data_IF_243286170582
#
_entry.id   IF_243286170582
#
_cell.length_a   1.000
_cell.length_b   1.000
_cell.length_c   1.000
_cell.angle_alpha   90.00
_cell.angle_beta   90.00
_cell.angle_gamma   90.00
#
_symmetry.space_group_name_H-M   'P 1'
#
loop_
_entity.id
_entity.type
_entity.pdbx_description
1 polymer ?
#
# COMPACT_ATOMS: atom_id res chain seq x y z
N UNK A 1 -8.06 7.04 -14.70
CA UNK A 1 -8.20 7.81 -13.87
C UNK A 1 -6.66 7.30 -13.03
N UNK A 2 -5.54 8.11 -12.50
CA UNK A 2 -4.35 7.08 -12.31
C UNK A 2 -4.58 6.91 -10.71
N UNK A 3 -3.43 5.95 -10.57
CA UNK A 3 -3.27 5.11 -8.90
C UNK A 3 -2.05 6.03 -8.92
N UNK A 4 -1.79 7.09 -8.55
CA UNK A 4 -0.69 7.49 -8.15
C UNK A 4 0.23 6.60 -7.09
N UNK A 5 0.93 6.53 -6.74
CA UNK A 5 1.53 6.02 -5.40
C UNK A 5 3.01 7.54 -4.66
N UNK A 6 2.93 7.23 -3.71
CA UNK A 6 4.03 7.66 -2.96
C UNK A 6 5.40 7.09 -3.36
N UNK A 7 6.15 6.11 -3.08
CA UNK A 7 7.24 5.99 -3.20
C UNK A 7 7.07 4.75 -4.69
N UNK A 8 8.26 4.20 -5.53
CA UNK A 8 8.05 3.64 -7.00
C UNK A 8 8.24 1.89 -6.64
N UNK A 9 8.45 1.43 -5.12
CA UNK A 9 8.04 -0.08 -5.50
C UNK A 9 6.78 -0.29 -4.90
N UNK A 10 6.20 0.86 -4.61
CA UNK A 10 4.53 1.00 -4.61
C UNK A 10 3.71 0.90 -5.92
N UNK A 11 4.28 2.03 -6.57
CA UNK A 11 3.80 2.32 -8.09
C UNK A 11 4.26 1.10 -9.17
N UNK A 12 5.35 0.31 -8.44
CA UNK A 12 5.37 -1.00 -9.54
C UNK A 12 4.61 -1.73 -9.31
N UNK A 13 3.97 -2.06 -7.93
CA UNK A 13 3.42 -3.52 -7.89
C UNK A 13 2.18 -3.13 -8.34
N UNK A 14 1.44 -1.47 -8.19
CA UNK A 14 0.50 -1.50 -8.70
C UNK A 14 0.11 -1.36 -10.17
N UNK A 15 1.32 -0.71 -10.95
CA UNK A 15 1.53 -0.82 -12.38
C UNK A 15 1.33 -2.42 -12.81
N UNK A 16 2.18 -3.70 -12.17
CA UNK A 16 2.24 -4.54 -12.42
C UNK A 16 0.71 -5.29 -12.00
N UNK A 17 0.05 -4.88 -11.55
CA UNK A 17 -1.38 -5.81 -11.26
C UNK A 17 -2.50 -5.07 -12.16
N UNK A 18 -2.57 -3.68 -12.04
CA UNK A 18 -3.52 -3.00 -12.79
C UNK A 18 -3.13 -2.42 -14.13
N UNK A 19 -2.02 -2.48 -14.71
CA UNK A 19 -1.47 -2.09 -15.76
C UNK A 19 -0.41 -0.78 -15.91
N UNK A 20 0.30 -0.57 -17.31
CA UNK A 20 1.80 0.62 -16.84
C UNK A 20 1.09 1.86 -16.98
N UNK A 21 -0.48 1.85 -17.24
CA UNK A 21 -0.77 3.43 -17.43
C UNK A 21 -1.31 4.01 -16.29
N UNK A 22 -1.02 3.68 -15.25
CA UNK A 22 -2.11 4.32 -13.82
C UNK A 22 -1.14 4.57 -13.05
N UNK A 23 0.34 4.43 -12.40
CA UNK A 23 1.02 4.72 -11.46
C UNK A 23 1.94 5.60 -11.78
N UNK A 24 2.26 6.87 -11.13
CA UNK A 24 3.54 7.39 -10.77
C UNK A 24 4.02 7.57 -9.08
N UNK A 25 5.38 7.66 -9.06
CA UNK A 25 5.33 7.79 -7.57
C UNK A 25 5.86 9.13 -7.38
N UNK A 26 4.66 9.75 -6.17
CA UNK A 26 5.25 10.88 -5.84
C UNK A 26 7.09 11.31 -5.37
N UNK A 27 7.51 10.80 -4.50
CA UNK A 27 8.86 10.55 -4.14
C UNK A 27 9.44 9.95 -5.70
N UNK A 28 10.32 11.34 -6.02
CA UNK A 28 11.10 10.99 -7.46
C UNK A 28 12.55 10.47 -7.26
N UNK A 29 13.36 10.37 -7.50
CA UNK A 29 14.77 9.37 -7.63
C UNK A 29 15.33 10.57 -7.33
N UNK A 30 16.54 10.07 -5.99
CA UNK A 30 17.18 10.35 -5.51
C UNK A 30 17.00 11.22 -4.12
N UNK A 31 15.38 11.04 -3.25
CA UNK A 31 14.91 11.64 -2.57
C UNK A 31 14.42 10.40 -1.42
N UNK A 32 14.98 10.97 -0.25
CA UNK A 32 14.48 9.64 0.97
C UNK A 32 13.15 9.98 1.19
N UNK A 33 12.66 8.86 0.96
CA UNK A 33 10.71 8.94 0.87
C UNK A 33 10.50 8.92 2.98
N UNK A 34 11.17 8.31 3.57
CA UNK A 34 11.39 8.54 5.43
C UNK A 34 11.24 10.06 5.78
N UNK A 35 11.97 11.16 5.30
CA UNK A 35 12.09 12.89 5.42
C UNK A 35 11.44 13.54 4.12
N UNK A 36 10.47 12.86 3.56
CA UNK A 36 9.99 13.35 2.69
C UNK A 36 8.62 14.10 2.95
N UNK A 37 9.10 15.42 2.75
CA UNK A 37 7.76 16.58 3.15
C UNK A 37 6.98 17.21 1.78
N UNK A 38 5.90 16.77 1.65
CA UNK A 38 5.26 17.07 0.17
C UNK A 38 5.03 18.80 -0.27
N UNK A 39 5.20 19.11 -1.68
CA UNK A 39 5.05 20.45 -1.38
C UNK A 39 3.78 20.96 -2.27
N UNK A 40 3.10 21.59 -1.93
CA UNK A 40 1.75 22.09 -2.36
C UNK A 40 1.74 21.37 -4.07
N UNK A 41 2.64 21.97 -4.54
CA UNK A 41 3.37 21.52 -5.98
C UNK A 41 2.73 20.12 -6.16
N UNK A 42 3.37 18.81 -5.62
CA UNK A 42 3.52 17.46 -5.74
C UNK A 42 1.86 16.93 -5.18
N UNK A 43 1.18 17.73 -4.11
CA UNK A 43 0.31 17.05 -3.95
C UNK A 43 -1.19 17.59 -5.35
N UNK A 44 -0.97 18.97 -5.79
CA UNK A 44 -1.33 19.34 -7.10
C UNK A 44 -1.48 18.22 -8.08
N UNK A 45 -0.41 17.82 -8.18
CA UNK A 45 -0.34 16.44 -9.34
C UNK A 45 -1.41 15.54 -9.16
N UNK A 46 -1.69 15.05 -7.80
CA UNK A 46 -2.79 14.01 -7.91
C UNK A 46 -3.96 13.90 -7.52
N UNK A 47 -4.50 15.77 -7.67
CA UNK A 47 -5.50 16.41 -7.22
C UNK A 47 -7.00 15.21 -7.85
N UNK A 48 -6.92 14.21 -9.07
CA UNK A 48 -7.66 14.21 -9.70
C UNK A 48 -7.51 12.31 -10.01
N UNK A 49 -6.92 11.76 -9.08
CA UNK A 49 -6.97 10.10 -9.11
C UNK A 49 -8.06 9.91 -8.76
N UNK A 50 -7.95 8.23 -8.52
CA UNK A 50 -8.74 7.03 -8.17
C UNK A 50 -8.58 6.67 -6.86
N UNK A 51 -7.21 6.72 -6.51
CA UNK A 51 -6.43 6.09 -5.38
C UNK A 51 -5.17 6.56 -5.24
N UNK A 52 -4.87 6.96 -4.16
CA UNK A 52 -3.36 6.97 -3.69
C UNK A 52 -2.76 6.19 -2.95
N UNK A 53 -1.99 5.39 -3.44
CA UNK A 53 -1.42 4.39 -2.39
C UNK A 53 0.03 5.04 -1.58
N UNK A 54 -0.11 4.34 -0.75
CA UNK A 54 1.28 4.63 0.40
C UNK A 54 1.83 3.35 1.15
N UNK A 55 2.82 3.65 1.52
CA UNK A 55 3.14 2.53 2.46
C UNK A 55 2.73 2.00 3.51
N UNK A 56 2.42 2.69 4.74
CA UNK A 56 2.16 2.90 6.35
C UNK A 56 1.83 4.00 6.71
N UNK A 57 1.19 4.25 7.29
CA UNK A 57 1.24 5.69 8.37
C UNK A 57 2.46 6.09 8.70
N UNK A 58 3.58 4.95 9.07
CA UNK A 58 5.14 5.18 9.59
C UNK A 58 5.67 6.08 8.71
N UNK A 59 5.97 5.04 7.45
CA UNK A 59 6.75 5.75 6.07
C UNK A 59 6.89 6.98 5.24
N UNK A 60 4.99 6.76 5.27
CA UNK A 60 4.59 8.39 4.62
C UNK A 60 3.26 8.51 4.60
N UNK A 61 2.85 8.64 6.69
CA UNK A 61 1.63 9.15 7.10
C UNK A 61 1.18 10.21 6.38
N UNK A 62 1.80 11.11 6.03
CA UNK A 62 1.30 12.79 5.27
C UNK A 62 0.44 11.92 4.44
N UNK A 63 0.30 11.15 3.35
CA UNK A 63 -0.29 10.50 2.34
C UNK A 63 -1.94 10.07 3.03
N UNK A 64 -2.03 9.84 4.63
CA UNK A 64 -3.29 9.65 5.49
C UNK A 64 -3.93 10.93 4.78
N UNK A 65 -3.70 11.84 5.34
CA UNK A 65 -4.00 13.43 5.23
C UNK A 65 -4.60 14.09 3.76
N UNK A 66 -4.31 13.39 3.26
CA UNK A 66 -4.59 13.68 1.49
C UNK A 66 -5.93 13.89 1.26
N UNK A 67 -6.88 14.93 1.18
CA UNK A 67 -7.83 14.88 1.16
C UNK A 67 -8.62 14.84 -0.17
N UNK A 68 -7.95 15.32 -1.45
CA UNK A 68 -8.16 15.51 -2.57
C UNK A 68 -8.41 13.69 -3.37
N UNK A 69 -7.86 12.96 -2.89
CA UNK A 69 -7.59 11.19 -3.26
C UNK A 69 -7.87 10.58 -2.28
N UNK A 70 -8.51 9.57 -2.25
CA UNK A 70 -8.87 8.41 -1.14
C UNK A 70 -7.36 7.77 -1.37
N UNK A 71 -6.70 7.74 0.00
CA UNK A 71 -5.73 7.35 0.25
C UNK A 71 -5.76 5.86 0.86
N UNK A 72 -4.83 4.74 0.36
CA UNK A 72 -4.78 2.95 0.46
C UNK A 72 -3.35 3.20 1.35
N UNK A 73 -3.51 2.66 2.22
CA UNK A 73 -2.31 2.28 2.71
C UNK A 73 -2.19 0.67 2.28
N UNK A 74 -0.89 0.33 1.52
CA UNK A 74 -0.25 -0.83 1.77
C UNK A 74 -0.40 -2.31 2.88
N UNK A 75 0.29 -1.11 3.76
CA UNK A 75 0.85 -2.09 5.47
C UNK A 75 -0.42 -1.08 5.94
N UNK A 76 -1.38 -1.87 6.65
CA UNK A 76 -2.74 -1.31 7.76
C UNK A 76 -2.32 -2.12 8.75
N UNK A 77 -2.13 -1.40 10.04
CA UNK A 77 -1.90 -1.64 11.24
C UNK A 77 -2.94 -2.44 11.61
N UNK A 78 -2.39 -3.90 12.26
CA UNK A 78 -3.24 -4.65 12.74
C UNK A 78 -4.41 -4.07 13.62
N UNK A 79 -5.74 -4.18 13.31
CA UNK A 79 -6.60 -3.79 14.32
C UNK A 79 -6.67 -5.11 14.93
N UNK A 80 -6.60 -4.96 16.45
CA UNK A 80 -6.76 -5.63 17.29
C UNK A 80 -7.95 -6.59 16.96
N UNK A 81 -7.84 -8.13 16.48
CA UNK A 81 -8.37 -8.76 16.77
C UNK A 81 -9.25 -8.84 18.49
N UNK A 82 -10.43 -8.80 18.55
CA UNK A 82 -10.86 -9.73 19.55
C UNK A 82 -10.73 -11.11 19.84
N UNK A 83 -9.76 -11.67 19.94
CA UNK A 83 -9.87 -13.00 19.73
C UNK A 83 -8.43 -13.84 19.79
N UNK A 84 -8.07 -14.13 21.18
CA UNK A 84 -6.89 -15.41 21.36
C UNK A 84 -6.08 -15.21 20.48
N UNK A 85 -5.27 -15.36 20.34
CA UNK A 85 -3.91 -15.87 20.44
C UNK A 85 -2.88 -15.56 19.36
N UNK A 86 -1.81 -15.43 18.69
CA UNK A 86 -0.53 -15.48 18.50
C UNK A 86 -0.63 -14.39 17.36
N UNK A 87 -0.27 -13.45 17.45
CA UNK A 87 -0.15 -12.48 15.83
C UNK A 87 1.43 -12.26 15.75
N UNK A 88 1.46 -13.10 14.47
CA UNK A 88 2.65 -12.71 13.71
C UNK A 88 1.96 -12.47 12.71
N UNK A 89 1.63 -11.25 11.84
CA UNK A 89 0.49 -11.11 10.95
C UNK A 89 0.34 -9.32 10.66
N UNK A 90 0.61 -9.24 9.14
CA UNK A 90 -0.58 -8.09 8.37
C UNK A 90 -1.84 -8.51 8.87
N UNK A 91 -2.73 -8.09 9.02
CA UNK A 91 -4.37 -8.49 9.00
C UNK A 91 -4.74 -7.67 7.83
N UNK A 92 -5.36 -8.18 6.63
CA UNK A 92 -6.30 -7.78 5.48
C UNK A 92 -7.25 -7.79 5.65
N UNK A 93 -8.06 -6.18 6.22
CA UNK A 93 -9.33 -5.58 5.69
C UNK A 93 -10.69 -5.96 6.88
N UNK A 94 -10.73 -5.07 7.28
CA UNK A 94 -12.22 -4.92 7.67
C UNK A 94 -12.54 -3.46 8.53
N UNK A 95 -12.20 -2.09 8.05
CA UNK A 95 -13.36 -1.40 9.07
C UNK A 95 -13.03 0.02 7.92
N UNK A 96 -13.85 1.07 8.05
CA UNK A 96 -13.60 2.48 8.16
C UNK A 96 -12.36 3.40 9.40
N UNK A 97 -11.22 4.22 8.70
CA UNK A 97 -10.45 4.96 9.20
C UNK A 97 -11.27 5.81 10.38
N UNK A 98 -11.85 5.87 11.31
CA UNK A 98 -11.52 6.99 12.27
C UNK A 98 -10.22 7.43 12.88
N UNK A 99 -9.61 8.89 12.56
CA UNK A 99 -8.57 9.17 13.26
C UNK A 99 -8.26 10.11 14.58
N UNK A 100 -8.86 8.86 15.76
CA UNK A 100 -8.99 9.57 16.96
C UNK A 100 -7.58 8.67 18.06
N UNK A 101 -6.84 8.25 17.39
CA UNK A 101 -5.70 7.09 18.45
C UNK A 101 -4.39 7.63 17.96
N UNK A 102 -3.71 8.73 18.60
CA UNK A 102 -2.77 9.14 18.74
C UNK A 102 -2.70 9.67 20.41
N UNK A 103 -2.57 8.31 21.62
CA UNK A 103 -1.84 8.53 22.47
C UNK A 103 -2.14 7.12 23.67
N UNK A 104 -0.88 6.94 23.86
CA UNK A 104 -0.59 5.83 25.26
C UNK A 104 -0.27 4.29 24.60
N UNK A 105 0.82 3.86 24.44
CA UNK A 105 1.16 3.12 25.54
C UNK A 105 0.71 1.50 25.49
N UNK A 106 1.10 0.59 24.56
CA UNK A 106 1.22 -0.78 24.44
C UNK A 106 2.27 -0.78 22.97
N UNK A 107 2.99 -1.61 23.04
CA UNK A 107 4.05 -1.86 21.58
C UNK A 107 2.93 -2.42 20.79
N UNK A 108 2.53 -1.53 19.97
CA UNK A 108 2.05 -2.26 18.65
C UNK A 108 3.94 -2.22 17.83
N UNK A 109 4.05 -3.68 17.43
CA UNK A 109 5.04 -4.09 16.86
C UNK A 109 4.70 -3.02 15.54
N UNK A 110 5.19 -2.27 15.43
CA UNK A 110 5.25 -1.62 13.58
C UNK A 110 5.21 -2.73 12.89
N UNK A 111 5.12 -3.05 11.70
CA UNK A 111 5.51 -3.68 10.87
C UNK A 111 6.51 -2.95 10.05
N UNK A 112 7.48 -3.59 9.92
CA UNK A 112 8.67 -3.00 9.07
C UNK A 112 7.98 -2.56 7.64
N UNK A 113 8.21 -0.79 7.59
CA UNK A 113 8.00 -0.10 6.24
C UNK A 113 8.30 -0.91 5.19
N UNK A 114 9.76 -1.32 4.77
CA UNK A 114 10.73 -1.55 3.80
C UNK A 114 10.13 -3.44 3.22
N UNK A 115 8.96 -3.60 3.20
CA UNK A 115 8.07 -4.68 2.78
C UNK A 115 8.84 -5.10 1.43
N UNK A 116 8.96 -4.45 0.39
CA UNK A 116 9.53 -4.21 -0.91
C UNK A 116 10.93 -5.02 -0.79
N UNK A 117 11.84 -4.83 0.05
CA UNK A 117 13.13 -5.60 0.12
C UNK A 117 12.88 -6.81 0.00
N UNK A 118 11.77 -7.58 0.92
CA UNK A 118 11.90 -9.01 1.00
C UNK A 118 10.76 -9.65 0.14
N UNK A 119 10.80 -10.26 -1.01
CA UNK A 119 10.03 -11.47 -1.73
C UNK A 119 9.02 -11.85 -0.78
N UNK A 120 9.01 -12.45 0.54
CA UNK A 120 8.00 -13.20 1.45
C UNK A 120 6.86 -12.03 1.93
N UNK A 121 7.55 -10.90 2.25
CA UNK A 121 6.74 -9.86 2.57
C UNK A 121 5.99 -8.97 1.57
N UNK A 122 6.33 -9.05 0.34
CA UNK A 122 5.56 -8.25 -0.97
C UNK A 122 5.03 -9.86 -0.95
N UNK A 123 4.43 -10.96 -0.85
CA UNK A 123 3.84 -11.86 -0.55
C UNK A 123 2.42 -11.68 0.38
N UNK A 124 2.88 -11.32 1.49
CA UNK A 124 1.88 -11.01 2.42
C UNK A 124 0.95 -10.04 1.72
N UNK A 125 1.19 -8.85 1.25
CA UNK A 125 0.48 -7.80 1.23
C UNK A 125 -0.33 -8.14 -0.38
N UNK A 126 -0.06 -9.28 -1.21
CA UNK A 126 -0.85 -8.99 -2.32
C UNK A 126 -2.35 -9.33 -2.08
N UNK A 127 -2.38 -10.35 -1.44
CA UNK A 127 -4.41 -10.30 -1.16
C UNK A 127 -4.90 -9.20 -0.84
N UNK A 128 -4.20 -8.25 0.11
CA UNK A 128 -4.90 -7.06 0.73
C UNK A 128 -4.77 -5.73 -0.71
N UNK A 129 -3.76 -5.79 -1.33
CA UNK A 129 -3.96 -5.37 -2.12
C UNK A 129 -4.69 -5.53 -3.33
N UNK A 130 -4.59 -6.40 -3.69
CA UNK A 130 -6.06 -7.17 -4.59
C UNK A 130 -7.25 -6.83 -4.23
N UNK A 131 -7.53 -7.19 -2.78
CA UNK A 131 -8.83 -6.74 -2.85
C UNK A 131 -9.16 -5.36 -2.86
N UNK A 132 -8.09 -4.12 -2.56
CA UNK A 132 -8.19 -2.80 -2.51
C UNK A 132 -8.19 -2.68 -3.97
N UNK A 133 -7.92 -3.23 -4.99
CA UNK A 133 -7.80 -2.69 -6.30
C UNK A 133 -8.75 -3.71 -7.19
N UNK A 134 -9.83 -4.55 -6.43
CA UNK A 134 -10.80 -5.07 -6.69
C UNK A 134 -12.40 -4.22 -6.37
N UNK A 135 -11.96 -3.75 -5.28
CA UNK A 135 -12.83 -2.76 -5.41
C UNK A 135 -13.26 -1.27 -6.10
N UNK A 136 -11.93 -1.35 -6.13
CA UNK A 136 -11.57 -0.14 -7.24
C UNK A 136 -11.71 -0.26 -8.35
N UNK A 137 -11.93 -1.33 -9.12
CA UNK A 137 -11.74 -2.03 -10.49
C UNK A 137 -12.77 -3.03 -10.61
N UNK A 138 -14.18 -3.36 -9.98
CA UNK A 138 -14.80 -4.40 -10.14
C UNK A 138 -14.91 -5.11 -11.85
N UNK A 139 -15.07 -4.71 -12.83
CA UNK A 139 -15.02 -5.25 -13.94
C UNK A 139 -13.59 -5.36 -14.51
N UNK A 140 -12.20 -5.04 -13.96
CA UNK A 140 -11.07 -5.59 -13.76
C UNK A 140 -11.24 -7.03 -13.34
N UNK A 141 -11.64 -7.29 -12.35
CA UNK A 141 -11.59 -8.25 -11.24
C UNK A 141 -10.77 -9.59 -11.72
N UNK A 142 -11.08 -10.09 -13.03
CA UNK A 142 -10.82 -11.11 -13.13
C UNK A 142 -8.96 -11.10 -13.44
N UNK A 143 -8.73 -9.92 -14.30
CA UNK A 143 -7.36 -9.28 -14.95
C UNK A 143 -6.48 -9.46 -13.91
N UNK A 144 -6.84 -8.81 -12.48
CA UNK A 144 -6.23 -8.47 -11.04
C UNK A 144 -6.18 -9.60 -10.55
N UNK A 145 -7.07 -10.68 -10.20
CA UNK A 145 -6.56 -12.22 -9.88
C UNK A 145 -5.66 -12.97 -10.51
N UNK A 146 -5.56 -12.73 -11.69
CA UNK A 146 -4.74 -13.53 -12.92
C UNK A 146 -3.29 -12.68 -12.39
N UNK A 147 -3.41 -11.72 -12.53
CA UNK A 147 -1.98 -10.54 -12.40
C UNK A 147 -1.45 -11.25 -10.92
N UNK A 148 -2.02 -10.85 -10.29
CA UNK A 148 -1.72 -10.91 -8.88
C UNK A 148 -1.26 -12.61 -8.43
N UNK A 149 -1.64 -13.81 -9.16
CA UNK A 149 -1.56 -14.74 -9.17
C UNK A 149 -0.12 -15.09 -9.90
N UNK A 150 0.27 -14.72 -11.26
CA UNK A 150 1.63 -14.39 -11.79
C UNK A 150 2.52 -13.82 -11.01
N UNK A 151 2.34 -12.79 -10.60
CA UNK A 151 3.57 -11.85 -9.81
C UNK A 151 3.75 -13.03 -8.63
N UNK A 152 2.99 -13.72 -7.72
CA UNK A 152 3.10 -14.16 -6.60
C UNK A 152 3.74 -15.46 -7.22
N UNK A 153 3.65 -16.47 -8.46
CA UNK A 153 4.51 -17.44 -8.58
C UNK A 153 6.04 -16.78 -8.93
N UNK A 154 6.09 -15.89 -9.81
CA UNK A 154 7.36 -14.64 -9.94
C UNK A 154 8.24 -14.58 -8.73
N UNK A 155 7.43 -14.29 -7.96
CA UNK A 155 8.22 -13.79 -5.99
C UNK A 155 8.60 -14.88 -5.76
N UNK A 156 7.82 -16.25 -5.71
CA UNK A 156 8.16 -17.67 -4.97
C UNK A 156 9.08 -18.46 -6.17
N UNK A 157 9.27 -18.16 -7.32
CA UNK A 157 10.26 -18.97 -8.27
C UNK A 157 11.65 -18.19 -8.00
N UNK A 158 11.87 -17.37 -7.28
CA UNK A 158 12.81 -15.98 -7.12
C UNK A 158 13.41 -16.36 -5.55
N UNK A 159 12.73 -16.96 -4.79
CA UNK A 159 13.31 -17.59 -3.42
C UNK A 159 13.58 -18.94 -3.17
N UNK A 160 13.41 -19.84 -4.63
CA UNK A 160 14.00 -20.77 -4.62
C UNK A 160 15.25 -21.18 -5.66
N UNK A 161 15.44 -19.45 -6.47
CA UNK A 161 17.31 -19.69 -6.77
C UNK A 161 18.26 -19.27 -5.59
#
# INVERSE_FOLDING_TARGET
MPYPATIRPVAFLVERIVGSRMSEALVHPGRNPETYDPSVADLLQFRDCRALFYVSPVLDGWAANFKECQAQAILRPATPAKGHGHAHGLTVLDAPFSSDYLHEGKGLTHADPHFWTDPHRILEVLPGLESSLVALEPESESRIQQEVQILGRQLQDMEDE
#
